data_IF_588898182821
#
_entry.id   IF_588898182821
#
_cell.length_a   1.000
_cell.length_b   1.000
_cell.length_c   1.000
_cell.angle_alpha   90.00
_cell.angle_beta   90.00
_cell.angle_gamma   90.00
#
_symmetry.space_group_name_H-M   'P 1'
#
loop_
_entity.id
_entity.type
_entity.pdbx_description
1 polymer ?
#
# COMPACT_ATOMS: atom_id res chain seq x y z
N UNK A 1 -19.47 -5.68 7.89
CA UNK A 1 -18.39 -6.90 8.20
C UNK A 1 -16.94 -7.02 7.68
N UNK A 2 -15.79 -6.70 9.02
CA UNK A 2 -14.58 -5.87 8.70
C UNK A 2 -13.91 -6.49 9.88
N UNK A 3 -13.16 -7.15 10.62
CA UNK A 3 -12.80 -7.75 11.81
C UNK A 3 -12.27 -9.36 11.81
N UNK A 4 -11.47 -9.33 10.91
CA UNK A 4 -10.96 -11.10 11.42
C UNK A 4 -8.97 -10.16 11.65
N UNK A 5 -8.90 -11.18 12.63
CA UNK A 5 -7.28 -10.98 13.47
C UNK A 5 -6.80 -11.17 12.69
N UNK A 6 -6.78 -10.83 11.37
CA UNK A 6 -5.16 -10.81 10.00
C UNK A 6 -4.34 -9.84 10.59
N UNK A 7 -3.38 -10.22 10.71
CA UNK A 7 -2.09 -9.85 10.90
C UNK A 7 -1.39 -9.78 10.10
N UNK A 8 -1.24 -10.49 8.94
CA UNK A 8 -0.52 -10.86 7.79
C UNK A 8 -0.92 -11.31 6.59
N UNK A 9 -1.19 -10.61 5.31
CA UNK A 9 -1.56 -11.31 4.28
C UNK A 9 -0.46 -11.86 3.48
N UNK A 10 -0.52 -12.98 3.46
CA UNK A 10 0.22 -13.96 2.98
C UNK A 10 0.65 -13.95 1.37
N UNK A 11 1.45 -14.52 0.94
CA UNK A 11 2.04 -15.07 -1.00
C UNK A 11 1.00 -15.66 -1.14
N UNK A 12 0.31 -15.05 -2.40
CA UNK A 12 -0.70 -15.96 -3.27
C UNK A 12 -2.11 -16.07 -2.52
N UNK A 13 -2.75 -14.77 -1.72
CA UNK A 13 -3.56 -14.74 -1.00
C UNK A 13 -5.18 -14.14 -1.81
N UNK A 14 -4.73 -13.47 -2.95
CA UNK A 14 -5.53 -13.42 -3.97
C UNK A 14 -5.13 -14.00 -5.21
N UNK A 15 -5.08 -14.77 -6.08
CA UNK A 15 -4.42 -15.04 -7.45
C UNK A 15 -5.64 -15.23 -8.39
N UNK A 16 -5.90 -14.10 -8.96
CA UNK A 16 -6.95 -13.74 -10.44
C UNK A 16 -7.11 -14.26 -11.38
N UNK A 17 -7.48 -16.08 -11.47
CA UNK A 17 -6.87 -16.68 -12.55
C UNK A 17 -7.87 -16.37 -13.94
N UNK A 18 -8.86 -15.89 -14.08
CA UNK A 18 -9.05 -15.07 -14.91
C UNK A 18 -10.36 -14.05 -14.73
N UNK A 19 -10.97 -13.61 -13.21
CA UNK A 19 -11.82 -12.92 -13.05
C UNK A 19 -11.60 -11.38 -12.35
N UNK A 20 -12.26 -10.40 -13.40
CA UNK A 20 -12.10 -9.01 -13.41
C UNK A 20 -12.23 -8.91 -12.02
N UNK A 21 -11.40 -8.94 -10.95
CA UNK A 21 -11.44 -8.44 -9.19
C UNK A 21 -10.98 -6.71 -9.58
N UNK A 22 -12.50 -5.82 -9.62
CA UNK A 22 -12.28 -5.06 -9.09
C UNK A 22 -11.87 -4.09 -7.96
N UNK A 23 -11.60 -4.96 -7.14
CA UNK A 23 -11.61 -4.31 -5.78
C UNK A 23 -11.00 -5.61 -4.62
N UNK A 24 -10.27 -5.16 -3.62
CA UNK A 24 -10.10 -6.00 -2.85
C UNK A 24 -10.08 -5.27 -1.19
N UNK A 25 -10.81 -5.36 -0.61
CA UNK A 25 -11.24 -4.60 0.54
C UNK A 25 -10.75 -5.53 1.82
N UNK A 26 -9.76 -5.05 2.83
CA UNK A 26 -9.35 -5.83 3.68
C UNK A 26 -9.06 -4.32 4.85
N UNK A 27 -10.27 -3.31 5.09
CA UNK A 27 -10.22 -2.79 6.02
C UNK A 27 -10.28 -3.42 7.44
N UNK A 28 -10.45 -2.32 8.38
CA UNK A 28 -10.52 -2.67 9.72
C UNK A 28 -10.21 -3.98 10.48
N UNK A 29 -8.74 -4.04 9.96
CA UNK A 29 -8.07 -5.61 10.83
C UNK A 29 -6.81 -5.17 11.28
N UNK A 30 -5.52 -6.01 11.58
CA UNK A 30 -4.61 -5.61 12.56
C UNK A 30 -3.12 -5.97 11.39
N UNK A 31 -3.75 -5.80 10.23
CA UNK A 31 -2.73 -6.05 9.02
C UNK A 31 -1.53 -5.19 9.34
N UNK A 32 -0.29 -5.76 9.55
CA UNK A 32 1.22 -5.20 9.84
C UNK A 32 1.87 -5.51 8.83
N UNK A 33 1.74 -6.45 7.86
CA UNK A 33 2.77 -6.66 6.45
C UNK A 33 1.98 -7.40 6.18
N UNK A 34 2.21 -7.52 4.47
CA UNK A 34 1.70 -7.89 3.00
C UNK A 34 2.81 -8.50 2.67
N UNK A 35 3.03 -9.87 2.47
CA UNK A 35 4.17 -10.47 1.94
C UNK A 35 3.99 -10.29 0.17
N UNK A 36 5.53 -10.08 -0.13
CA UNK A 36 5.43 -10.15 -1.74
C UNK A 36 4.70 -11.44 -2.42
N UNK A 37 3.94 -11.00 -3.66
CA UNK A 37 3.24 -11.50 -4.58
C UNK A 37 1.67 -11.80 -3.80
N UNK A 38 1.27 -11.62 -2.54
CA UNK A 38 0.24 -11.45 -1.91
C UNK A 38 -0.88 -11.55 -2.88
N UNK A 39 -0.72 -10.74 -3.85
CA UNK A 39 -2.30 -9.76 -4.78
C UNK A 39 -1.38 -10.43 -6.47
N UNK A 40 -2.30 -10.52 -7.28
CA UNK A 40 -1.66 -10.05 -8.62
C UNK A 40 -1.75 -9.10 -9.49
N UNK A 41 -1.30 -8.43 -10.66
CA UNK A 41 -1.32 -7.47 -10.57
C UNK A 41 -2.40 -6.78 -12.04
N UNK A 42 -3.28 -6.15 -11.48
CA UNK A 42 -4.70 -5.76 -12.65
C UNK A 42 -4.82 -4.34 -12.30
N UNK A 43 -4.58 -3.81 -13.70
CA UNK A 43 -4.68 -2.45 -13.42
C UNK A 43 -6.19 -1.53 -13.30
N UNK A 44 -5.70 -0.41 -12.74
CA UNK A 44 -7.18 -0.04 -11.94
C UNK A 44 -7.83 -0.97 -10.96
N UNK A 45 -7.06 -1.74 -10.30
CA UNK A 45 -7.76 -2.79 -9.31
C UNK A 45 -7.81 -2.30 -8.08
N UNK A 46 -8.62 -1.63 -7.17
CA UNK A 46 -8.17 -1.38 -5.72
C UNK A 46 -7.81 -2.65 -4.65
N UNK A 47 -6.63 -2.11 -3.84
CA UNK A 47 -6.60 -2.48 -2.71
C UNK A 47 -7.11 -1.92 -1.37
N UNK A 48 -8.22 -1.97 -0.82
CA UNK A 48 -8.26 -0.98 0.48
C UNK A 48 -7.51 -1.67 1.65
N UNK A 49 -6.92 -1.17 2.23
CA UNK A 49 -6.16 -1.48 3.37
C UNK A 49 -6.45 -0.35 4.53
N UNK A 50 -7.28 0.19 4.66
CA UNK A 50 -7.59 1.39 5.52
C UNK A 50 -8.27 1.11 6.95
N UNK A 51 -7.69 1.53 7.62
CA UNK A 51 -7.41 1.28 9.38
C UNK A 51 -7.01 -0.01 9.39
N UNK A 52 -5.57 -0.34 9.70
CA UNK A 52 -4.84 -1.42 9.53
C UNK A 52 -3.76 -0.99 10.60
N UNK A 53 -2.65 -1.85 10.67
CA UNK A 53 -1.01 -1.21 11.30
C UNK A 53 -0.14 -1.96 10.63
N UNK A 54 -0.25 -1.11 9.25
CA UNK A 54 1.14 -1.06 8.17
C UNK A 54 1.71 0.52 8.92
N UNK A 55 2.63 -0.13 9.58
CA UNK A 55 4.10 0.99 9.85
C UNK A 55 4.92 1.20 8.67
N UNK A 56 4.52 0.71 7.35
CA UNK A 56 5.77 0.86 6.10
C UNK A 56 4.78 0.16 4.69
N UNK A 57 5.26 0.89 3.60
CA UNK A 57 5.05 0.77 2.16
C UNK A 57 6.25 -0.37 1.68
N UNK A 58 6.32 -1.47 2.25
CA UNK A 58 7.77 -2.61 1.56
C UNK A 58 7.77 -2.22 -0.13
N UNK A 59 8.61 -1.67 -0.95
CA UNK A 59 8.75 -1.95 -2.23
C UNK A 59 8.36 -3.33 -2.63
N UNK A 60 9.69 -4.59 -2.70
CA UNK A 60 9.42 -6.37 -2.64
C UNK A 60 7.52 -6.10 -2.60
N UNK A 61 7.16 -5.93 -2.11
CA UNK A 61 5.07 -5.83 -1.98
C UNK A 61 4.90 -5.26 -2.95
N UNK A 62 4.73 -3.48 -3.01
CA UNK A 62 4.15 -2.61 -3.51
C UNK A 62 4.42 -1.96 -4.91
N UNK A 63 5.66 -2.22 -5.23
CA UNK A 63 6.38 -1.84 -6.08
C UNK A 63 5.79 -2.10 -7.37
N UNK A 64 5.81 -3.60 -7.70
CA UNK A 64 4.85 -3.74 -9.13
C UNK A 64 3.71 -3.85 -9.49
N UNK A 65 3.17 -3.11 -8.08
CA UNK A 65 1.63 -3.67 -7.86
C UNK A 65 1.31 -1.79 -8.36
N UNK A 66 1.98 -1.02 -7.81
CA UNK A 66 1.70 0.31 -8.78
C UNK A 66 2.39 0.53 -9.58
N UNK A 67 3.14 0.40 -9.95
CA UNK A 67 4.07 0.42 -11.46
C UNK A 67 3.14 0.00 -12.19
N UNK A 68 1.89 -0.96 -12.12
CA UNK A 68 0.82 -2.27 -13.07
C UNK A 68 -0.51 -1.56 -13.06
N UNK A 69 -0.64 -0.19 -12.20
CA UNK A 69 -1.69 0.13 -12.12
C UNK A 69 -3.06 0.09 -11.09
N UNK A 70 -2.72 -0.68 -10.34
CA UNK A 70 -3.41 -1.05 -8.54
C UNK A 70 -2.96 0.32 -7.93
N UNK A 71 -3.79 0.21 -7.23
CA UNK A 71 -4.17 2.16 -6.64
C UNK A 71 -4.08 1.20 -5.10
N UNK A 72 -3.48 1.78 -4.49
CA UNK A 72 -3.54 1.43 -2.62
C UNK A 72 -4.34 2.09 -1.89
N UNK A 73 -5.36 2.04 -1.12
CA UNK A 73 -5.90 2.94 -0.17
C UNK A 73 -5.29 2.55 1.13
N UNK A 74 -4.29 3.61 1.26
CA UNK A 74 -3.30 3.03 3.36
C UNK A 74 -3.96 4.17 4.10
N UNK A 75 -5.17 4.74 4.04
CA UNK A 75 -5.70 5.76 5.01
C UNK A 75 -5.85 4.88 5.98
N UNK A 76 -5.37 5.52 7.32
CA UNK A 76 -5.43 5.27 8.81
C UNK A 76 -4.84 3.74 8.88
N UNK A 77 -3.77 4.46 8.76
CA UNK A 77 -2.45 3.59 9.28
C UNK A 77 -1.21 4.14 9.83
N UNK A 78 -0.36 3.71 10.62
CA UNK A 78 0.61 4.34 11.22
C UNK A 78 1.90 3.94 10.29
N UNK A 79 2.15 4.83 9.28
CA UNK A 79 3.28 4.72 8.49
C UNK A 79 4.04 5.55 8.80
N UNK A 80 5.10 5.13 8.63
CA UNK A 80 6.81 5.36 8.57
C UNK A 80 7.31 6.63 7.87
N UNK A 81 7.23 7.60 7.69
CA UNK A 81 7.50 7.99 6.35
C UNK A 81 9.19 8.48 6.12
N UNK A 82 9.78 7.88 6.70
CA UNK A 82 11.14 7.53 6.13
C UNK A 82 11.58 7.34 4.98
N UNK A 83 13.30 6.68 5.42
CA UNK A 83 13.72 6.17 4.14
C UNK A 83 12.88 4.86 3.48
N UNK A 84 12.24 3.93 4.39
CA UNK A 84 11.63 2.59 4.20
C UNK A 84 10.50 3.12 2.94
N UNK A 85 10.23 4.21 3.10
CA UNK A 85 8.83 4.75 1.75
C UNK A 85 9.90 5.68 0.76
N UNK A 86 11.12 5.73 0.74
CA UNK A 86 11.76 6.38 -0.53
C UNK A 86 11.28 6.07 -2.14
N UNK A 87 11.21 4.82 -2.05
CA UNK A 87 11.32 4.49 -3.34
C UNK A 87 9.59 4.17 -3.85
N UNK A 88 8.55 5.07 -2.86
CA UNK A 88 7.68 5.73 -3.68
C UNK A 88 7.95 6.91 -4.45
N UNK A 89 9.09 7.79 -4.38
CA UNK A 89 9.31 9.00 -5.04
C UNK A 89 10.19 9.01 -5.93
N UNK A 90 10.99 7.86 -6.38
CA UNK A 90 11.94 7.10 -7.45
C UNK A 90 11.31 7.22 -8.63
N UNK A 91 9.87 7.18 -9.04
CA UNK A 91 9.65 7.03 -10.15
C UNK A 91 8.33 7.78 -10.13
N UNK A 92 7.49 8.70 -11.14
CA UNK A 92 6.27 9.62 -10.94
C UNK A 92 5.18 8.57 -10.52
N UNK A 93 4.79 7.86 -11.22
CA UNK A 93 3.88 6.82 -11.16
C UNK A 93 3.24 6.42 -9.54
N UNK A 94 4.39 5.76 -8.74
CA UNK A 94 4.01 5.33 -7.78
C UNK A 94 3.39 6.13 -6.85
N UNK A 95 3.42 7.36 -6.55
CA UNK A 95 3.18 7.67 -5.31
C UNK A 95 1.76 8.60 -6.09
N UNK A 96 1.21 8.22 -7.11
CA UNK A 96 0.05 8.62 -7.65
C UNK A 96 -0.67 7.85 -7.58
N UNK A 97 -0.67 6.35 -7.49
CA UNK A 97 -1.26 5.26 -7.26
C UNK A 97 -1.74 4.93 -5.72
N UNK A 98 -1.18 5.83 -5.00
CA UNK A 98 -1.52 5.79 -3.28
C UNK A 98 -2.68 6.63 -2.97
N UNK A 99 -3.37 6.52 -2.33
CA UNK A 99 -4.54 6.95 -2.20
C UNK A 99 -4.15 8.70 -1.44
N UNK A 100 -5.02 9.24 -2.01
CA UNK A 100 -4.82 11.01 -1.76
C UNK A 100 -5.16 11.06 0.12
N UNK A 101 -5.84 10.22 0.82
CA UNK A 101 -5.89 10.21 1.84
C UNK A 101 -4.98 10.00 3.06
N UNK A 102 -3.48 9.59 2.35
CA UNK A 102 -2.80 8.30 2.75
C UNK A 102 -1.98 9.50 4.07
N UNK A 103 -1.69 9.50 4.73
CA UNK A 103 -1.00 10.05 6.59
C UNK A 103 0.02 8.95 6.61
N UNK A 104 1.54 10.10 7.11
CA UNK A 104 2.48 9.80 8.18
C UNK A 104 1.79 9.50 9.47
N UNK A 105 2.50 8.87 10.00
CA UNK A 105 2.15 8.69 11.53
C UNK A 105 2.16 9.77 12.65
N UNK A 106 2.74 11.47 11.86
CA UNK A 106 2.51 12.29 12.74
C UNK A 106 1.57 13.00 12.19
N UNK A 107 1.25 12.56 11.22
CA UNK A 107 -0.05 13.38 10.69
C UNK A 107 0.12 14.02 8.83
N UNK A 108 1.22 13.74 8.46
CA UNK A 108 1.68 14.57 7.29
C UNK A 108 1.08 13.60 5.93
N UNK A 109 0.55 14.25 5.54
CA UNK A 109 -0.04 13.77 4.04
C UNK A 109 1.12 12.97 3.28
N UNK A 110 1.26 11.91 3.02
CA UNK A 110 2.39 11.25 1.95
C UNK A 110 2.86 11.87 0.81
N UNK A 111 1.79 12.82 -0.13
CA UNK A 111 1.53 13.77 -1.38
C UNK A 111 2.59 14.74 -0.83
N UNK A 112 2.70 15.41 0.53
CA UNK A 112 3.06 16.45 0.41
C UNK A 112 4.77 16.48 1.27
N UNK A 113 5.19 15.15 1.15
CA UNK A 113 6.52 15.65 1.76
C UNK A 113 7.15 15.78 0.76
N UNK A 114 8.25 16.42 0.96
CA UNK A 114 9.80 17.03 0.71
C UNK A 114 10.54 16.30 0.07
N UNK A 115 10.61 15.84 -1.17
CA UNK A 115 11.26 14.73 -1.27
C UNK A 115 12.55 14.60 -1.42
N UNK A 116 13.42 15.61 -1.14
CA UNK A 116 14.91 16.04 -0.67
C UNK A 116 14.59 14.93 1.07
N UNK A 117 14.10 14.87 1.50
CA UNK A 117 14.15 14.03 2.42
C UNK A 117 14.41 12.76 2.35
N UNK A 118 14.86 12.36 1.11
CA UNK A 118 15.19 11.38 0.92
C UNK A 118 16.19 10.66 0.09
N UNK A 119 16.93 12.27 -0.10
CA UNK A 119 18.63 12.54 -0.99
C UNK A 119 19.72 11.45 -0.26
N UNK A 120 19.48 10.85 0.83
CA UNK A 120 20.38 9.84 1.70
C UNK A 120 20.12 8.78 2.16
N UNK A 121 18.79 8.08 1.42
CA UNK A 121 18.16 7.11 1.29
C UNK A 121 18.79 6.52 -0.16
#
# INVERSE_FOLDING_TARGET
MGGNDLTIVPTNFIKTGSTRLESIVLTSNDISSVEPGAFDIVDGMLINMTSNSLSTLDEATWGSLLVGGVVLDATNNPLSCGCDIAWLFKEDQRLGQVSKGTTCSDGENIHNLDPSIFDFC
#
